data_IF_030412303414
#
_entry.id   IF_030412303414
#
_cell.length_a   1.000
_cell.length_b   1.000
_cell.length_c   1.000
_cell.angle_alpha   90.00
_cell.angle_beta   90.00
_cell.angle_gamma   90.00
#
_symmetry.space_group_name_H-M   'P 1'
#
loop_
_entity.id
_entity.type
_entity.pdbx_description
1 polymer ?
#
# COMPACT_ATOMS: atom_id res chain seq x y z
N UNK A 1 -23.67 12.86 5.85
CA UNK A 1 -22.14 12.38 5.73
C UNK A 1 -22.65 11.06 5.59
N UNK A 2 -21.87 10.15 4.29
CA UNK A 2 -21.87 9.31 3.91
C UNK A 2 -21.14 7.95 4.78
N UNK A 3 -21.75 7.71 5.93
CA UNK A 3 -20.98 7.09 7.37
C UNK A 3 -20.39 5.36 6.37
N UNK A 4 -18.55 6.02 6.45
CA UNK A 4 -18.01 4.83 6.33
C UNK A 4 -18.09 4.04 7.00
N UNK A 5 -18.63 2.82 6.30
CA UNK A 5 -18.67 1.33 7.01
C UNK A 5 -17.37 0.19 6.85
N UNK A 6 -16.94 0.17 8.07
CA UNK A 6 -15.70 -1.05 7.79
C UNK A 6 -16.48 -2.86 7.92
N UNK A 7 -16.21 -3.50 7.40
CA UNK A 7 -16.72 -4.87 7.40
C UNK A 7 -15.95 -5.37 8.52
N UNK A 8 -16.49 -6.46 9.34
CA UNK A 8 -15.96 -7.18 10.28
C UNK A 8 -14.66 -7.57 10.19
N UNK A 9 -13.37 -7.53 10.34
CA UNK A 9 -11.41 -7.72 10.12
C UNK A 9 -11.50 -6.80 9.23
N UNK A 10 -11.71 -5.47 8.89
CA UNK A 10 -11.37 -4.59 8.27
C UNK A 10 -11.12 -3.97 9.25
N UNK A 11 -9.56 -3.31 8.90
CA UNK A 11 -8.71 -1.83 9.48
C UNK A 11 -8.51 -0.73 8.09
N UNK A 12 -8.70 0.66 8.98
CA UNK A 12 -8.76 1.90 8.40
C UNK A 12 -7.16 2.30 8.82
N UNK A 13 -6.06 2.60 7.32
CA UNK A 13 -4.62 2.89 7.52
C UNK A 13 -4.97 4.44 7.18
N UNK A 14 -4.82 5.59 8.02
CA UNK A 14 -5.12 6.38 7.40
C UNK A 14 -2.98 6.73 7.19
N UNK A 15 -3.26 7.51 6.31
CA UNK A 15 -2.23 7.97 5.24
C UNK A 15 -1.54 8.82 4.78
N UNK A 16 -0.81 9.31 3.95
CA UNK A 16 -0.21 10.76 3.25
C UNK A 16 -0.36 12.34 4.06
N UNK A 17 -0.46 12.08 5.32
CA UNK A 17 0.02 13.43 6.04
C UNK A 17 0.45 12.75 7.11
N UNK A 18 1.55 13.73 7.85
CA UNK A 18 2.55 13.44 9.33
C UNK A 18 1.70 14.31 10.21
N UNK A 19 0.83 14.79 10.42
CA UNK A 19 0.02 15.77 11.26
C UNK A 19 -1.32 15.19 11.87
N UNK A 20 -1.58 13.93 11.89
CA UNK A 20 -3.09 13.60 12.56
C UNK A 20 -2.94 12.67 13.48
N UNK A 21 -3.61 12.62 14.07
CA UNK A 21 -3.86 11.88 15.87
C UNK A 21 -4.82 10.97 15.35
N UNK A 22 -4.86 9.62 16.66
CA UNK A 22 -5.78 8.83 16.75
C UNK A 22 -7.65 9.47 17.21
N UNK A 23 -7.37 11.23 18.12
CA UNK A 23 -8.04 11.36 18.21
C UNK A 23 -9.21 12.36 18.18
N UNK A 24 -8.43 12.60 16.34
CA UNK A 24 -9.53 12.95 15.13
C UNK A 24 -10.14 11.89 14.49
N UNK A 25 -10.32 10.67 14.87
CA UNK A 25 -11.23 9.87 14.13
C UNK A 25 -11.94 9.10 15.51
N UNK A 26 -13.21 9.29 15.02
CA UNK A 26 -14.13 8.51 15.65
C UNK A 26 -14.43 7.37 14.93
N UNK A 27 -14.67 6.23 16.35
CA UNK A 27 -14.74 4.77 15.37
C UNK A 27 -15.42 3.92 16.57
N UNK A 28 -16.52 3.71 16.00
CA UNK A 28 -18.35 3.48 16.71
C UNK A 28 -18.47 1.77 16.26
N UNK A 29 -18.25 0.85 17.23
CA UNK A 29 -18.37 -0.47 16.84
C UNK A 29 -20.38 -0.75 16.56
N UNK A 30 -20.27 -1.27 15.09
CA UNK A 30 -21.01 -1.93 14.88
C UNK A 30 -22.09 -3.33 15.51
N UNK A 31 -23.24 -3.46 15.61
CA UNK A 31 -23.94 -4.57 16.22
C UNK A 31 -23.13 -5.87 15.03
N UNK A 32 -22.77 -5.83 13.73
CA UNK A 32 -22.45 -6.93 12.85
C UNK A 32 -21.16 -7.31 13.05
N UNK A 33 -20.15 -6.68 13.80
CA UNK A 33 -18.60 -6.60 14.28
C UNK A 33 -17.88 -5.90 13.33
N UNK A 34 -18.63 -5.21 12.75
CA UNK A 34 -17.93 -3.98 11.80
C UNK A 34 -17.88 -2.52 12.76
N UNK A 35 -17.15 -1.67 11.89
CA UNK A 35 -16.97 -0.27 12.80
C UNK A 35 -17.93 0.94 11.88
N UNK A 36 -18.11 1.79 12.19
CA UNK A 36 -18.52 3.16 11.62
C UNK A 36 -17.40 4.19 12.07
N UNK A 37 -17.01 4.64 10.75
CA UNK A 37 -15.82 5.59 11.13
C UNK A 37 -15.48 7.09 10.77
N UNK A 38 -15.22 7.92 10.99
CA UNK A 38 -15.08 9.71 10.30
C UNK A 38 -13.91 9.65 10.55
N UNK A 39 -13.00 9.41 9.18
CA UNK A 39 -11.59 9.58 9.27
C UNK A 39 -11.04 10.92 8.51
N UNK A 40 -10.83 11.82 8.83
CA UNK A 40 -10.82 13.22 8.49
C UNK A 40 -9.48 13.20 7.46
N UNK A 41 -9.18 12.05 6.62
CA UNK A 41 -8.14 12.46 6.04
C UNK A 41 -7.62 11.10 4.74
N UNK A 42 -7.24 11.19 4.16
CA UNK A 42 -6.56 9.88 3.19
C UNK A 42 -6.52 8.80 4.11
N UNK A 43 -7.26 7.47 3.42
CA UNK A 43 -7.12 6.04 4.54
C UNK A 43 -7.21 5.49 3.61
N UNK A 44 -6.60 4.07 3.53
CA UNK A 44 -6.22 3.02 3.38
C UNK A 44 -7.10 1.69 4.06
N UNK A 45 -8.69 1.12 3.58
CA UNK A 45 -8.81 -0.07 4.17
C UNK A 45 -8.46 -1.01 3.68
N UNK A 46 -8.18 -2.33 4.87
CA UNK A 46 -7.08 -3.11 4.68
C UNK A 46 -8.22 -4.35 5.33
N UNK A 47 -8.25 -5.15 4.93
CA UNK A 47 -8.81 -6.62 5.38
C UNK A 47 -7.64 -7.59 5.85
N UNK A 48 -7.82 -8.50 6.29
CA UNK A 48 -7.24 -9.48 6.80
C UNK A 48 -6.84 -10.97 5.78
N UNK A 49 -5.89 -11.09 5.72
CA UNK A 49 -5.41 -11.58 4.20
C UNK A 49 -5.54 -11.16 3.21
N UNK A 50 -5.73 -9.72 2.88
CA UNK A 50 -6.39 -8.85 1.89
C UNK A 50 -5.09 -8.16 1.97
N UNK A 51 -3.95 -8.18 0.71
CA UNK A 51 -2.90 -6.89 0.93
C UNK A 51 -3.65 -6.09 -0.21
N UNK A 52 -3.25 -4.91 0.41
CA UNK A 52 -3.50 -3.51 -0.43
C UNK A 52 -2.90 -3.52 -1.86
N UNK A 53 -3.74 -3.31 -2.75
CA UNK A 53 -2.83 -3.29 -4.42
C UNK A 53 -3.32 -2.32 -4.81
N UNK A 54 -2.79 -1.67 -6.16
CA UNK A 54 -2.95 -0.28 -6.87
C UNK A 54 -4.71 -1.02 -7.61
N UNK A 55 -4.75 -2.04 -7.86
CA UNK A 55 -6.48 -1.50 -8.44
C UNK A 55 -7.21 -1.25 -7.50
N UNK A 56 -7.02 -1.72 -6.16
CA UNK A 56 -7.92 -1.67 -5.31
C UNK A 56 -8.45 0.01 -5.18
N UNK A 57 -9.94 0.11 -4.98
CA UNK A 57 -10.59 1.34 -4.79
C UNK A 57 -10.64 1.34 -3.31
N UNK A 58 -10.48 0.45 -2.37
CA UNK A 58 -10.16 1.11 -1.19
C UNK A 58 -9.11 2.01 -0.73
N UNK A 59 -9.29 3.34 -1.09
CA UNK A 59 -9.12 4.39 -0.53
C UNK A 59 -9.92 5.71 -0.44
N UNK A 60 -10.11 6.30 0.09
CA UNK A 60 -11.08 7.56 0.13
C UNK A 60 -10.07 9.04 -0.62
N UNK A 61 -9.85 8.34 -1.66
CA UNK A 61 -8.54 9.60 -2.58
C UNK A 61 -9.84 9.31 -3.58
N UNK A 62 -10.12 10.48 -3.88
CA UNK A 62 -11.24 10.87 -5.87
C UNK A 62 -10.19 10.28 -6.19
N UNK A 63 -10.92 9.60 -7.27
CA UNK A 63 -11.07 8.74 -8.42
C UNK A 63 -10.88 9.88 -9.29
N UNK A 64 -9.86 10.32 -10.21
CA UNK A 64 -9.53 11.53 -11.51
C UNK A 64 -11.03 11.50 -12.34
N UNK A 65 -11.24 12.67 -12.20
CA UNK A 65 -12.39 12.46 -13.55
C UNK A 65 -12.08 12.51 -14.96
N UNK A 66 -10.98 12.63 -15.41
CA UNK A 66 -10.43 12.70 -16.74
C UNK A 66 -9.15 12.20 -16.13
N UNK A 67 -8.82 10.70 -16.86
CA UNK A 67 -7.82 9.87 -16.98
C UNK A 67 -8.14 9.95 -18.18
N UNK A 68 -7.27 10.45 -19.34
CA UNK A 68 -7.15 9.65 -20.50
C UNK A 68 -6.22 8.34 -21.00
N UNK A 69 -6.92 7.22 -20.45
CA UNK A 69 -6.25 6.02 -19.43
C UNK A 69 -6.05 5.39 -21.17
N UNK A 70 -5.10 6.07 -22.21
CA UNK A 70 -5.16 5.12 -23.51
C UNK A 70 -4.06 3.66 -23.09
N UNK A 71 -3.26 3.63 -22.46
CA UNK A 71 -2.44 2.36 -21.81
C UNK A 71 -1.86 2.43 -20.77
N UNK A 72 -1.13 1.19 -20.41
CA UNK A 72 -1.10 0.84 -18.96
C UNK A 72 -0.23 2.26 -18.35
N UNK A 73 1.20 2.51 -19.17
CA UNK A 73 1.92 3.10 -18.79
C UNK A 73 1.57 4.46 -18.32
N UNK A 74 0.31 5.00 -18.40
CA UNK A 74 -0.05 6.25 -18.45
C UNK A 74 -0.98 6.68 -16.52
N UNK A 75 -1.20 4.79 -16.78
CA UNK A 75 -1.92 4.92 -15.57
C UNK A 75 -0.98 4.57 -14.42
N UNK A 76 0.02 3.91 -14.60
CA UNK A 76 0.88 3.74 -13.92
C UNK A 76 1.58 4.93 -13.11
N UNK A 77 2.16 5.65 -14.56
CA UNK A 77 2.67 7.04 -14.29
C UNK A 77 1.56 7.99 -13.78
N UNK A 78 0.78 7.79 -13.40
CA UNK A 78 -0.27 8.84 -12.64
C UNK A 78 -0.18 8.18 -11.18
N UNK A 79 -0.30 6.87 -11.24
CA UNK A 79 -0.30 6.52 -10.22
C UNK A 79 1.14 6.80 -8.58
N UNK A 80 2.22 6.72 -9.49
CA UNK A 80 3.36 7.03 -8.98
C UNK A 80 3.09 8.64 -8.54
N UNK A 81 2.99 9.47 -9.80
CA UNK A 81 2.27 10.88 -9.39
C UNK A 81 2.41 10.98 -8.42
N UNK A 82 0.73 10.40 -7.94
CA UNK A 82 0.03 10.14 -7.23
C UNK A 82 0.61 9.81 -5.49
N UNK A 83 1.27 8.88 -5.49
CA UNK A 83 1.74 7.92 -4.65
C UNK A 83 3.02 9.53 -4.22
N UNK A 84 3.96 9.78 -5.02
CA UNK A 84 4.80 10.79 -4.65
C UNK A 84 4.01 12.24 -4.21
N UNK A 85 3.29 12.61 -4.53
CA UNK A 85 2.19 13.58 -3.86
C UNK A 85 1.56 13.78 -2.30
N UNK A 86 1.70 12.53 -1.48
CA UNK A 86 1.28 12.18 -0.55
C UNK A 86 2.59 12.39 0.27
N UNK A 87 4.36 11.89 -0.09
CA UNK A 87 5.10 11.56 0.60
C UNK A 87 4.94 12.85 1.75
N UNK A 88 6.13 12.94 2.49
CA UNK A 88 6.62 14.33 3.19
C UNK A 88 7.54 14.94 2.31
N UNK A 89 6.88 16.72 1.89
CA UNK A 89 8.02 17.68 1.50
C UNK A 89 9.21 17.61 2.04
N UNK A 90 9.37 17.20 3.01
CA UNK A 90 11.00 17.05 3.67
C UNK A 90 11.39 15.85 3.70
N UNK A 91 10.94 14.84 3.31
CA UNK A 91 12.15 13.48 2.77
C UNK A 91 11.92 13.08 2.02
N UNK A 92 12.48 13.40 0.71
CA UNK A 92 13.06 12.97 -0.74
C UNK A 92 12.93 11.17 -0.63
N UNK A 93 13.64 11.04 0.26
CA UNK A 93 13.94 9.65 0.49
C UNK A 93 12.07 8.82 0.18
N UNK A 94 11.61 9.17 0.61
CA UNK A 94 10.00 8.64 0.24
C UNK A 94 9.81 8.80 -1.07
N UNK A 95 9.88 10.08 -1.49
CA UNK A 95 9.23 10.09 -3.05
C UNK A 95 10.61 8.81 -3.75
N UNK A 96 12.06 9.05 -3.60
CA UNK A 96 12.71 8.33 -4.09
C UNK A 96 12.32 6.83 -4.44
N UNK A 97 11.63 6.20 -2.99
CA UNK A 97 11.65 4.88 -2.94
C UNK A 97 10.17 4.71 -3.78
N UNK A 98 8.96 5.36 -4.25
CA UNK A 98 7.90 5.52 -4.68
C UNK A 98 8.45 5.37 -5.93
N UNK A 99 9.46 6.03 -6.43
CA UNK A 99 10.18 6.03 -8.02
C UNK A 99 10.61 4.85 -8.48
N UNK A 100 11.42 4.20 -7.59
CA UNK A 100 12.72 3.11 -7.85
C UNK A 100 11.06 1.67 -7.70
N UNK A 101 9.87 1.93 -6.86
CA UNK A 101 8.98 1.30 -6.65
C UNK A 101 8.12 0.67 -8.06
N UNK A 102 7.94 1.79 -8.37
CA UNK A 102 7.06 1.84 -9.77
C UNK A 102 7.61 1.38 -10.82
N UNK A 103 9.19 1.67 -11.02
CA UNK A 103 10.40 1.37 -11.56
C UNK A 103 10.15 -0.31 -11.67
N UNK A 104 10.74 -0.72 -10.67
CA UNK A 104 10.91 -2.33 -9.86
C UNK A 104 9.68 -3.11 -10.41
N UNK A 105 8.46 -2.27 -10.46
CA UNK A 105 7.07 -3.57 -10.48
C UNK A 105 7.15 -3.58 -12.09
N UNK A 106 7.44 -2.75 -13.19
CA UNK A 106 7.49 -2.81 -14.89
C UNK A 106 8.43 -3.81 -14.84
N UNK A 107 9.78 -3.24 -14.63
CA UNK A 107 10.73 -4.16 -15.40
C UNK A 107 10.93 -5.85 -14.51
N UNK A 108 10.42 -6.21 -13.38
CA UNK A 108 10.20 -7.09 -12.86
C UNK A 108 9.34 -7.75 -13.51
N UNK A 109 8.29 -7.81 -13.78
CA UNK A 109 7.02 -8.26 -14.45
C UNK A 109 7.39 -8.12 -16.01
N UNK A 110 7.89 -7.78 -16.36
CA UNK A 110 8.95 -7.54 -18.05
C UNK A 110 9.70 -8.76 -18.27
N UNK A 111 10.35 -8.88 -17.35
CA UNK A 111 11.59 -9.27 -16.82
C UNK A 111 11.03 -11.44 -16.82
N UNK A 112 10.08 -11.49 -15.95
CA UNK A 112 9.00 -12.76 -15.81
C UNK A 112 7.95 -12.75 -16.58
N UNK A 113 7.89 -11.85 -18.19
CA UNK A 113 6.50 -11.88 -18.82
C UNK A 113 6.45 -13.40 -19.33
N UNK A 114 7.51 -14.19 -19.68
CA UNK A 114 7.29 -15.62 -19.94
C UNK A 114 6.51 -16.99 -18.86
N UNK A 115 6.61 -16.16 -17.60
CA UNK A 115 5.49 -16.86 -16.70
C UNK A 115 3.88 -16.36 -16.39
N UNK A 116 4.26 -15.26 -16.38
CA UNK A 116 3.01 -14.34 -16.13
C UNK A 116 2.25 -14.74 -17.55
N UNK A 117 2.55 -14.84 -18.85
CA UNK A 117 1.88 -14.94 -20.11
C UNK A 117 1.04 -16.44 -19.73
N UNK A 118 2.19 -17.51 -19.19
CA UNK A 118 1.67 -19.02 -18.92
C UNK A 118 0.40 -18.97 -18.10
N UNK A 119 0.36 -18.17 -17.42
CA UNK A 119 -0.91 -17.46 -16.47
C UNK A 119 -1.88 -17.06 -17.24
N UNK A 120 -1.34 -15.96 -17.68
CA UNK A 120 -2.44 -15.32 -18.61
C UNK A 120 -3.49 -16.77 -20.29
N UNK A 121 -2.43 -17.38 -20.35
CA UNK A 121 -2.71 -18.36 -21.75
C UNK A 121 -4.16 -19.21 -20.87
N UNK A 122 -4.40 -19.32 -19.83
CA UNK A 122 -5.74 -19.78 -19.42
C UNK A 122 -6.70 -19.31 -19.80
N UNK A 123 -7.07 -17.96 -20.00
CA UNK A 123 -7.66 -17.04 -21.21
C UNK A 123 -7.86 -16.94 -22.19
N UNK A 124 -7.24 -17.48 -22.73
CA UNK A 124 -7.00 -17.55 -24.54
C UNK A 124 -7.34 -16.11 -25.02
N UNK A 125 -5.99 -15.55 -24.44
CA UNK A 125 -5.55 -13.80 -24.64
C UNK A 125 -6.53 -12.86 -24.33
N UNK A 126 -7.48 -13.07 -23.49
CA UNK A 126 -8.06 -11.98 -22.84
C UNK A 126 -7.58 -10.95 -22.41
N UNK A 127 -6.15 -11.67 -21.78
CA UNK A 127 -5.38 -11.02 -20.88
C UNK A 127 -4.04 -10.46 -21.31
N UNK A 128 -2.87 -9.56 -21.40
CA UNK A 128 -1.95 -9.80 -21.37
C UNK A 128 -0.94 -9.75 -20.41
N UNK A 129 0.32 -9.16 -20.29
CA UNK A 129 1.12 -9.76 -18.78
C UNK A 129 1.38 -8.03 -17.87
N UNK A 130 1.19 -7.10 -18.81
CA UNK A 130 1.19 -6.18 -18.46
C UNK A 130 -0.39 -5.72 -17.55
N UNK A 131 -0.94 -6.41 -18.18
CA UNK A 131 -2.74 -6.27 -17.00
C UNK A 131 -2.32 -6.75 -15.23
N UNK A 132 -1.30 -7.24 -15.18
CA UNK A 132 -1.13 -7.61 -13.52
C UNK A 132 -0.29 -6.39 -13.09
N UNK A 133 0.52 -5.53 -13.74
CA UNK A 133 0.84 -4.17 -13.35
C UNK A 133 0.13 -3.90 -11.87
N UNK A 134 -1.30 -3.89 -12.39
CA UNK A 134 -2.27 -3.24 -11.03
C UNK A 134 -2.29 -4.32 -10.09
N UNK A 135 -1.50 -5.35 -9.93
CA UNK A 135 -1.56 -6.65 -8.52
C UNK A 135 -0.48 -6.24 -7.74
N UNK A 136 0.34 -5.62 -8.50
CA UNK A 136 1.56 -4.88 -7.36
C UNK A 136 0.68 -3.89 -6.05
N UNK A 137 1.06 -4.22 -4.87
CA UNK A 137 0.89 -3.65 -3.18
C UNK A 137 0.89 -2.21 -4.27
N UNK A 138 0.45 -1.65 -2.83
CA UNK A 138 0.01 0.26 -3.08
C UNK A 138 0.68 0.72 -2.05
N UNK A 139 1.69 1.42 -2.44
CA UNK A 139 2.77 2.12 -1.09
C UNK A 139 1.90 3.20 -0.42
N UNK A 140 1.95 3.28 0.95
CA UNK A 140 1.26 4.10 1.68
C UNK A 140 2.20 4.88 2.70
N UNK A 141 2.62 6.25 1.68
CA UNK A 141 3.22 7.07 2.24
C UNK A 141 2.78 7.77 3.48
N UNK A 142 3.45 8.08 4.74
CA UNK A 142 3.20 8.41 5.80
C UNK A 142 1.73 7.66 6.61
N UNK A 143 2.32 5.96 6.52
CA UNK A 143 0.98 5.42 7.11
C UNK A 143 1.12 5.87 8.22
N UNK A 144 -0.42 5.64 9.00
CA UNK A 144 -0.75 5.72 10.74
C UNK A 144 -0.98 4.19 10.88
N UNK A 145 -0.15 3.21 11.22
CA UNK A 145 -0.27 2.09 11.86
C UNK A 145 -0.70 1.70 12.97
N UNK A 146 -2.33 0.86 12.92
CA UNK A 146 -2.40 0.82 14.65
C UNK A 146 -1.66 -0.89 15.27
N UNK A 147 -1.57 -0.27 16.10
CA UNK A 147 -0.43 -0.88 17.11
C UNK A 147 -0.91 -1.32 18.92
N UNK A 148 -2.50 -1.47 18.64
CA UNK A 148 -3.39 -2.19 20.07
C UNK A 148 -3.36 -1.15 21.22
N UNK A 149 -2.60 -0.03 21.21
CA UNK A 149 -2.74 0.67 22.29
C UNK A 149 -4.29 1.53 22.61
N UNK A 150 -4.49 2.67 23.62
CA UNK A 150 -5.43 3.12 23.91
C UNK A 150 -5.53 4.52 23.58
N UNK A 151 -6.18 5.58 23.24
CA UNK A 151 -5.77 6.78 23.02
C UNK A 151 -4.93 7.29 21.36
N UNK A 152 -4.38 8.70 21.53
CA UNK A 152 -3.88 8.91 20.47
C UNK A 152 -2.61 7.89 20.02
N UNK A 153 -1.69 7.26 21.06
CA UNK A 153 -0.70 6.15 21.19
C UNK A 153 -1.38 5.12 20.12
N UNK A 154 -2.39 4.75 20.04
CA UNK A 154 -2.80 3.50 19.33
C UNK A 154 -2.58 3.24 17.61
N UNK A 155 -2.02 4.49 17.21
CA UNK A 155 -1.19 4.06 15.61
C UNK A 155 0.37 4.76 16.24
N UNK A 156 1.17 4.42 14.92
CA UNK A 156 2.65 4.51 14.87
C UNK A 156 2.43 5.28 13.34
N UNK A 157 3.16 6.54 13.24
CA UNK A 157 3.58 7.10 12.15
C UNK A 157 5.14 5.84 11.53
N UNK A 158 4.83 5.53 10.35
CA UNK A 158 5.89 4.78 9.57
C UNK A 158 6.21 5.93 8.09
N UNK A 159 7.35 6.17 8.29
CA UNK A 159 7.78 7.30 6.70
C UNK A 159 6.74 6.29 5.25
N UNK A 160 6.85 5.03 5.33
CA UNK A 160 6.19 4.71 4.27
C UNK A 160 5.71 3.09 4.77
N UNK A 161 4.31 2.80 4.39
CA UNK A 161 4.33 1.10 4.31
C UNK A 161 3.68 0.24 3.26
N UNK A 162 4.19 -1.13 3.07
CA UNK A 162 3.22 -1.64 2.23
C UNK A 162 2.34 -2.63 2.52
N UNK A 163 1.52 -2.74 2.51
CA UNK A 163 0.51 -4.04 3.19
C UNK A 163 -0.01 -5.31 2.14
N UNK A 164 1.12 -6.05 2.19
CA UNK A 164 1.22 -7.95 1.60
C UNK A 164 -0.04 -8.40 2.10
N UNK A 165 -0.05 -9.45 1.68
CA UNK A 165 -1.64 -10.62 1.92
C UNK A 165 -0.64 -11.26 2.99
N UNK A 166 0.71 -11.00 3.49
CA UNK A 166 1.47 -11.85 4.61
C UNK A 166 0.71 -10.76 5.91
N UNK A 167 0.89 -9.09 5.80
CA UNK A 167 0.18 -8.02 6.83
C UNK A 167 1.20 -6.92 6.45
N UNK A 168 1.31 -6.05 7.10
CA UNK A 168 1.69 -4.95 6.85
C UNK A 168 3.46 -5.11 7.35
N UNK A 169 3.98 -4.08 5.88
CA UNK A 169 5.64 -4.22 6.16
C UNK A 169 5.80 -2.46 6.06
N UNK A 170 6.34 -2.05 7.33
CA UNK A 170 6.52 -0.60 7.71
C UNK A 170 8.04 -0.66 7.53
N UNK A 171 8.33 0.32 6.20
CA UNK A 171 9.68 0.64 5.80
C UNK A 171 9.97 2.00 6.07
N UNK A 172 11.74 2.04 6.78
CA UNK A 172 12.28 3.47 7.44
C UNK A 172 13.68 3.48 6.66
N UNK A 173 13.89 4.48 6.32
CA UNK A 173 14.90 4.74 5.33
C UNK A 173 16.33 5.28 6.76
N UNK A 174 17.34 4.19 6.54
CA UNK A 174 18.88 4.71 7.40
C UNK A 174 19.39 5.35 7.27
N UNK A 175 19.98 6.33 8.00
CA UNK A 175 21.16 7.35 7.55
C UNK A 175 20.44 8.80 7.59
N UNK A 176 19.46 9.13 7.92
CA UNK A 176 19.54 10.66 7.62
C UNK A 176 19.90 11.32 9.15
N UNK A 177 19.15 10.86 10.54
CA UNK A 177 19.65 11.39 11.65
C UNK A 177 20.20 9.87 12.58
N UNK A 178 20.91 10.08 13.59
CA UNK A 178 20.33 8.96 14.35
C UNK A 178 19.65 8.59 14.70
N UNK A 179 18.70 7.29 14.61
CA UNK A 179 17.36 6.48 14.94
C UNK A 179 17.32 6.85 16.24
N UNK A 180 16.87 8.34 17.02
CA UNK A 180 16.57 8.62 17.95
C UNK A 180 15.48 7.95 18.71
N UNK A 181 15.54 7.82 20.18
CA UNK A 181 14.71 6.87 21.10
C UNK A 181 13.50 6.91 20.49
N UNK A 182 12.81 7.53 19.74
CA UNK A 182 12.07 7.71 19.76
C UNK A 182 11.50 6.96 18.33
N UNK A 183 12.63 6.97 17.04
CA UNK A 183 12.20 5.77 15.88
C UNK A 183 12.55 4.93 16.52
N UNK A 184 13.61 4.32 17.09
CA UNK A 184 13.41 2.84 18.14
C UNK A 184 12.51 2.60 18.62
N UNK A 185 11.96 3.28 19.13
CA UNK A 185 10.42 2.69 20.17
C UNK A 185 9.41 2.31 19.37
N UNK A 186 9.23 3.35 18.27
CA UNK A 186 8.21 3.22 17.08
C UNK A 186 8.72 1.96 16.65
N UNK A 187 9.37 1.71 15.91
CA UNK A 187 9.78 0.07 15.43
C UNK A 187 9.69 -0.62 16.35
N UNK A 188 9.88 -0.54 17.69
CA UNK A 188 9.48 -1.69 18.41
C UNK A 188 8.62 -2.12 18.42
N UNK A 189 7.39 -1.20 18.49
CA UNK A 189 5.93 -1.14 18.85
C UNK A 189 5.81 -1.71 17.49
N UNK A 190 5.48 -1.47 16.27
CA UNK A 190 5.70 -1.78 15.14
C UNK A 190 5.93 -3.27 14.94
N UNK A 191 6.87 -4.19 15.64
CA UNK A 191 7.28 -5.33 15.78
C UNK A 191 6.53 -6.21 16.46
N UNK A 192 6.14 -5.62 17.65
CA UNK A 192 4.97 -5.71 18.82
C UNK A 192 3.86 -6.44 18.37
N UNK A 193 3.52 -5.28 17.43
CA UNK A 193 1.98 -5.26 16.59
C UNK A 193 1.98 -6.12 15.24
N UNK A 194 3.20 -7.13 14.95
CA UNK A 194 2.86 -8.10 13.94
C UNK A 194 3.60 -7.39 12.32
N UNK A 195 4.18 -6.06 12.76
CA UNK A 195 4.31 -5.64 11.28
C UNK A 195 5.71 -5.90 11.14
N UNK A 196 6.43 -6.29 9.50
CA UNK A 196 7.62 -6.17 9.88
C UNK A 196 8.06 -4.99 9.23
N UNK A 197 9.25 -4.72 9.88
CA UNK A 197 10.12 -3.46 9.84
C UNK A 197 11.20 -3.47 9.24
N UNK A 198 11.34 -2.82 7.38
CA UNK A 198 12.19 -3.06 6.69
C UNK A 198 12.73 -1.91 6.87
N UNK A 199 14.34 -1.64 7.10
CA UNK A 199 14.82 -0.70 7.33
C UNK A 199 15.86 -0.68 5.97
N UNK A 200 15.58 0.57 5.15
CA UNK A 200 16.73 0.08 4.08
C UNK A 200 17.43 1.69 3.79
N UNK A 201 18.80 1.07 3.88
CA UNK A 201 19.96 2.00 3.53
C UNK A 201 20.02 2.74 2.23
N UNK A 202 20.67 3.69 2.12
CA UNK A 202 21.16 4.59 0.98
C UNK A 202 21.52 3.69 -0.25
N UNK A 203 21.86 2.65 0.22
CA UNK A 203 22.53 1.67 -0.97
C UNK A 203 21.08 0.63 -1.50
N UNK A 204 20.49 0.56 -0.53
CA UNK A 204 19.16 -0.33 -0.69
C UNK A 204 18.27 0.35 -1.65
N UNK A 205 18.09 2.00 -1.96
CA UNK A 205 17.45 2.36 -2.27
C UNK A 205 17.57 3.50 -3.34
N UNK A 206 18.82 3.47 -3.63
CA UNK A 206 19.64 4.02 -4.24
C UNK A 206 19.02 3.88 -6.20
N UNK A 207 18.38 2.66 -6.13
CA UNK A 207 18.29 2.61 -7.92
C UNK A 207 16.87 1.20 -7.82
N UNK A 208 16.38 1.00 -8.54
CA UNK A 208 15.34 -0.02 -8.39
C UNK A 208 15.83 -1.71 -8.46
N UNK A 209 16.80 -1.45 -9.42
CA UNK A 209 17.51 -3.27 -9.04
C UNK A 209 18.02 -2.92 -7.46
N UNK A 210 18.44 -2.21 -7.17
CA UNK A 210 18.96 -2.28 -5.59
C UNK A 210 17.63 -2.39 -4.33
N UNK A 211 16.77 -1.77 -4.93
CA UNK A 211 15.10 -2.09 -4.18
C UNK A 211 15.04 -3.67 -4.05
N UNK A 212 14.68 -3.27 -5.40
CA UNK A 212 14.18 -5.15 -6.18
C UNK A 212 14.65 -6.23 -4.90
N UNK A 213 16.27 -5.94 -4.81
CA UNK A 213 16.91 -6.87 -4.10
C UNK A 213 16.49 -6.87 -2.35
N UNK A 214 16.41 -6.05 -2.22
CA UNK A 214 16.00 -5.74 -0.68
C UNK A 214 14.84 -5.76 -0.02
N UNK A 215 13.66 -5.82 -0.94
CA UNK A 215 12.41 -5.97 -0.37
C UNK A 215 11.47 -7.22 -0.67
N UNK A 216 11.12 -8.13 0.00
CA UNK A 216 10.42 -9.25 0.18
C UNK A 216 10.46 -10.10 -0.43
N UNK A 217 10.17 -11.39 -1.01
CA UNK A 217 9.95 -12.21 -2.11
C UNK A 217 8.30 -11.84 -2.12
N UNK A 218 7.23 -12.21 -0.97
CA UNK A 218 5.92 -11.85 -1.25
C UNK A 218 5.56 -10.45 -2.32
N UNK A 219 6.55 -9.66 -1.75
CA UNK A 219 6.16 -7.85 -2.56
C UNK A 219 7.12 -8.25 -3.92
N UNK A 220 7.72 -8.79 -4.04
CA UNK A 220 8.53 -9.08 -5.61
C UNK A 220 7.93 -9.53 -6.70
N UNK A 221 7.30 -10.75 -6.25
CA UNK A 221 6.58 -11.77 -6.68
C UNK A 221 4.80 -11.59 -6.72
N UNK A 222 4.66 -10.06 -6.66
CA UNK A 222 3.17 -9.73 -6.61
C UNK A 222 2.18 -10.06 -7.19
N UNK A 223 2.31 -10.66 -8.39
CA UNK A 223 1.21 -11.25 -9.21
C UNK A 223 1.03 -12.90 -9.12
N UNK A 224 1.78 -13.61 -8.06
CA UNK A 224 1.62 -15.16 -8.14
C UNK A 224 0.45 -15.10 -7.01
N UNK A 225 -0.16 -13.94 -6.28
CA UNK A 225 -0.99 -14.48 -5.50
C UNK A 225 -2.60 -14.01 -6.02
N UNK A 226 -2.15 -13.44 -7.64
CA UNK A 226 -3.68 -13.02 -8.21
C UNK A 226 -3.75 -13.71 -9.12
N UNK A 227 -4.59 -14.54 -9.05
CA UNK A 227 -5.08 -15.25 -10.78
C UNK A 227 -5.60 -14.53 -11.42
N UNK A 228 -6.38 -13.24 -11.50
CA UNK A 228 -7.09 -12.58 -12.39
C UNK A 228 -6.43 -10.93 -12.33
N UNK A 229 -5.79 -10.45 -13.64
CA UNK A 229 -6.01 -9.09 -13.43
C UNK A 229 -6.80 -8.27 -13.06
N UNK A 230 -6.73 -7.00 -12.36
CA UNK A 230 -7.82 -6.41 -12.67
C UNK A 230 -7.29 -5.08 -12.81
N UNK A 231 -7.89 -3.62 -13.33
CA UNK A 231 -7.30 -2.31 -13.49
C UNK A 231 -7.78 -1.87 -12.43
N UNK A 232 -7.19 -0.56 -12.16
CA UNK A 232 -7.39 0.09 -10.80
C UNK A 232 -8.92 1.10 -11.19
N UNK A 233 -9.02 1.52 -10.09
CA UNK A 233 -10.64 1.62 -9.78
C UNK A 233 -11.89 0.48 -10.09
N UNK A 234 -11.01 -0.63 -9.88
CA UNK A 234 -12.26 -1.39 -10.09
C UNK A 234 -13.46 -1.62 -8.72
N UNK A 235 -14.78 -0.93 -9.08
CA UNK A 235 -15.64 -1.05 -8.17
C UNK A 235 -15.03 -2.16 -7.37
N UNK A 236 -15.29 -2.32 -5.94
CA UNK A 236 -15.31 -3.69 -5.38
C UNK A 236 -16.67 -4.43 -5.90
N UNK A 237 -16.62 -5.70 -6.74
CA UNK A 237 -17.47 -6.51 -6.90
C UNK A 237 -18.18 -7.37 -5.33
N UNK A 238 -19.33 -6.47 -5.57
CA UNK A 238 -20.43 -7.01 -4.32
C UNK A 238 -19.73 -8.76 -4.37
N UNK A 239 -19.31 -8.88 -3.35
CA UNK A 239 -18.85 -10.28 -2.46
C UNK A 239 -20.41 -11.57 -3.32
N UNK A 240 -19.99 -11.80 -4.33
CA UNK A 240 -20.91 -13.37 -4.97
C UNK A 240 -21.10 -14.16 -3.78
N UNK A 241 -21.48 -13.91 -2.70
CA UNK A 241 -21.50 -15.23 -1.69
C UNK A 241 -21.65 -16.53 -2.36
N UNK A 242 -20.78 -17.26 -2.60
CA UNK A 242 -20.75 -19.03 -3.19
C UNK A 242 -20.98 -20.06 -1.51
#
# INVERSE_FOLDING_TARGET
>A
MTDAILKPGDMIVPFGTTSWTAERMALDARPDGGWEHDCPVGYAVIGKGRGHRLFGAVHNLPVPTHLEPDDHSGMITFLNNRARGLCDIFNKRQAEFITHYFAFIKDHLAEHGGKVDAMAAEFHGLYAPEHWLFAAFAPLPQAHIYVGDEGAERFVLAPLALWCDEGCIAIYFAGAETAGGKTASDQARLRHAGAIVLELSEAEHASPTALAAALPEAVKYFWRSQPLPMGPFAAELADFDK
#
